data_IF_781850180669
#
_entry.id   IF_781850180669
#
_cell.length_a   1.000
_cell.length_b   1.000
_cell.length_c   1.000
_cell.angle_alpha   90.00
_cell.angle_beta   90.00
_cell.angle_gamma   90.00
#
_symmetry.space_group_name_H-M   'P 1'
#
loop_
_entity.id
_entity.type
_entity.pdbx_description
1 polymer ?
#
# COMPACT_ATOMS: atom_id res chain seq x y z
N UNK A 1 20.57 -29.43 -16.44
CA UNK A 1 20.83 -28.79 -17.35
C UNK A 1 20.02 -27.33 -16.45
N UNK A 2 20.62 -26.15 -16.01
CA UNK A 2 20.02 -25.16 -15.06
C UNK A 2 19.43 -24.26 -16.01
N UNK A 3 18.51 -24.37 -16.39
CA UNK A 3 17.24 -23.42 -17.52
C UNK A 3 18.19 -21.76 -16.74
N UNK A 4 18.25 -21.38 -17.75
CA UNK A 4 18.40 -19.48 -17.44
C UNK A 4 17.39 -18.80 -16.66
N UNK A 5 16.70 -18.91 -15.53
CA UNK A 5 15.72 -18.12 -14.97
C UNK A 5 15.56 -16.50 -15.18
N UNK A 6 15.06 -16.15 -16.23
CA UNK A 6 14.67 -14.73 -16.20
C UNK A 6 13.39 -14.05 -15.86
N UNK A 7 13.83 -12.93 -14.64
CA UNK A 7 12.61 -11.84 -14.50
C UNK A 7 11.48 -11.84 -15.51
N UNK A 8 10.19 -11.84 -15.23
CA UNK A 8 9.00 -11.50 -16.12
C UNK A 8 8.26 -9.83 -16.71
N UNK A 9 8.79 -9.73 -17.70
CA UNK A 9 8.91 -7.90 -17.89
C UNK A 9 7.19 -7.65 -17.26
N UNK A 10 5.74 -8.87 -17.92
CA UNK A 10 4.44 -8.12 -17.10
C UNK A 10 4.48 -8.74 -15.68
N UNK A 11 4.86 -9.64 -14.91
CA UNK A 11 5.31 -9.58 -13.55
C UNK A 11 6.24 -8.19 -12.53
N UNK A 12 6.94 -7.90 -13.90
CA UNK A 12 7.80 -6.39 -13.09
C UNK A 12 6.77 -5.37 -13.29
N UNK A 13 6.17 -5.37 -14.57
CA UNK A 13 4.88 -3.52 -14.65
C UNK A 13 4.45 -3.99 -13.51
N UNK A 14 3.39 -5.13 -13.10
CA UNK A 14 2.33 -4.94 -12.55
C UNK A 14 3.04 -4.83 -10.91
N UNK A 15 3.93 -5.34 -10.48
CA UNK A 15 4.44 -4.86 -8.88
C UNK A 15 4.92 -3.31 -9.21
N UNK A 16 5.62 -2.71 -9.91
CA UNK A 16 5.99 -1.37 -10.13
C UNK A 16 4.61 -0.70 -9.93
N UNK A 17 3.18 -0.99 -10.50
CA UNK A 17 2.06 -0.14 -10.59
C UNK A 17 1.42 -0.57 -8.94
N UNK A 18 1.75 -1.96 -8.30
CA UNK A 18 1.94 -1.75 -6.86
C UNK A 18 2.84 -0.84 -5.58
N UNK A 19 4.05 -0.75 -6.28
CA UNK A 19 4.84 0.40 -5.52
C UNK A 19 4.26 1.60 -5.90
N UNK A 20 4.31 2.10 -7.18
CA UNK A 20 3.68 3.37 -7.06
C UNK A 20 1.90 3.36 -6.37
N UNK A 21 1.21 2.87 -6.54
CA UNK A 21 0.23 2.89 -5.79
C UNK A 21 0.30 2.99 -4.48
N UNK A 22 1.42 2.34 -3.56
CA UNK A 22 1.94 2.29 -2.32
C UNK A 22 2.19 3.38 -1.64
N UNK A 23 2.89 3.89 -2.47
CA UNK A 23 3.61 5.69 -1.86
C UNK A 23 2.65 6.38 -2.55
N UNK A 24 1.91 6.13 -3.61
CA UNK A 24 0.86 7.69 -3.60
C UNK A 24 -0.50 7.40 -2.02
N UNK A 25 -0.51 5.99 -2.15
CA UNK A 25 -1.45 6.11 -1.09
C UNK A 25 -0.87 6.51 0.65
N UNK A 26 0.19 6.05 0.66
CA UNK A 26 0.68 6.53 1.79
C UNK A 26 1.51 7.96 1.84
N UNK A 27 2.09 8.55 0.78
CA UNK A 27 1.67 10.38 0.85
C UNK A 27 0.26 11.02 1.27
N UNK A 28 -0.87 10.13 0.52
CA UNK A 28 -1.95 10.95 0.64
C UNK A 28 -2.40 10.39 2.48
N UNK A 29 -2.14 9.44 3.12
CA UNK A 29 -2.34 9.28 4.09
C UNK A 29 -1.74 10.06 5.38
N UNK A 30 -0.77 10.32 4.64
CA UNK A 30 0.09 11.30 5.83
C UNK A 30 -0.50 12.72 5.77
N UNK A 31 -1.05 13.48 4.55
CA UNK A 31 -1.94 14.48 4.18
C UNK A 31 -3.24 14.22 5.02
N UNK A 32 -4.01 13.23 5.27
CA UNK A 32 -4.89 12.95 6.08
C UNK A 32 -4.98 13.23 8.00
N UNK A 33 -3.59 12.53 8.17
CA UNK A 33 -2.97 12.77 9.82
C UNK A 33 -3.06 13.90 10.14
N UNK A 34 -2.66 15.01 9.47
CA UNK A 34 -2.96 16.27 10.69
C UNK A 34 -4.61 17.12 9.86
N UNK A 35 -5.55 16.24 9.79
CA UNK A 35 -6.49 17.00 9.70
C UNK A 35 -7.01 17.81 11.16
N UNK A 36 -7.98 18.42 10.96
CA UNK A 36 -8.64 19.58 11.78
C UNK A 36 -8.89 18.65 13.36
N UNK A 37 -9.41 17.67 13.36
CA UNK A 37 -10.18 17.04 14.60
C UNK A 37 -9.08 15.67 14.92
N UNK A 38 -8.15 15.47 14.15
CA UNK A 38 -7.41 13.95 14.66
C UNK A 38 -5.96 15.03 15.66
N UNK A 39 -6.02 15.83 14.93
CA UNK A 39 -4.34 16.60 16.13
C UNK A 39 -4.57 16.63 17.20
N UNK A 40 -5.68 15.75 18.19
CA UNK A 40 -5.25 15.65 19.54
C UNK A 40 -5.48 14.18 19.78
N UNK A 41 -5.05 12.81 18.81
CA UNK A 41 -5.27 11.68 19.05
C UNK A 41 -4.57 11.07 18.27
N UNK A 42 -3.92 11.67 17.02
CA UNK A 42 -3.08 11.18 16.39
C UNK A 42 -1.97 10.24 16.65
N UNK A 43 -1.59 10.59 18.06
CA UNK A 43 -0.09 10.09 18.46
C UNK A 43 -0.19 9.01 19.43
N UNK A 44 -1.15 8.59 18.94
CA UNK A 44 -1.67 7.15 19.61
C UNK A 44 -0.81 5.75 18.58
N UNK A 45 -0.77 5.20 19.17
CA UNK A 45 0.14 4.01 18.82
C UNK A 45 -0.11 2.87 17.43
N UNK A 46 -0.96 3.69 16.88
CA UNK A 46 -1.69 3.23 15.19
C UNK A 46 -0.93 4.28 14.53
N UNK A 47 -0.44 5.73 14.51
CA UNK A 47 0.79 6.77 13.63
C UNK A 47 1.84 6.00 13.37
N UNK A 48 2.33 5.32 14.10
CA UNK A 48 4.06 4.99 14.44
C UNK A 48 3.42 4.01 13.57
N UNK A 49 2.90 2.30 13.65
CA UNK A 49 2.38 1.45 13.06
C UNK A 49 1.97 2.19 11.12
N UNK A 50 1.60 2.34 10.88
CA UNK A 50 0.93 3.30 9.80
C UNK A 50 2.16 3.62 9.11
N UNK A 51 3.20 4.39 9.28
CA UNK A 51 4.87 4.93 9.38
C UNK A 51 5.67 3.76 8.77
N UNK A 52 5.43 2.77 10.11
CA UNK A 52 6.17 1.72 9.75
C UNK A 52 6.20 0.48 8.88
N UNK A 53 4.42 0.39 8.89
CA UNK A 53 4.33 -0.39 7.40
C UNK A 53 4.23 -0.16 6.21
N UNK A 54 3.99 1.02 6.52
CA UNK A 54 3.94 2.15 4.59
C UNK A 54 5.89 2.20 4.43
N UNK A 55 6.74 2.49 4.93
CA UNK A 55 8.17 2.49 4.70
C UNK A 55 8.30 0.93 4.48
N UNK A 56 8.11 -0.08 5.04
CA UNK A 56 8.55 -1.36 5.03
C UNK A 56 7.90 -2.03 3.02
N UNK A 57 6.69 -1.68 3.12
CA UNK A 57 5.71 -1.54 1.96
C UNK A 57 6.85 -1.27 0.68
N UNK A 58 7.60 0.27 0.77
CA UNK A 58 8.16 0.57 -0.37
C UNK A 58 9.88 0.27 -0.39
N UNK A 59 9.86 -0.04 0.95
CA UNK A 59 11.38 -1.13 0.97
C UNK A 59 11.35 -1.94 0.03
N UNK A 60 10.40 -2.72 0.87
CA UNK A 60 10.06 -4.41 -0.06
C UNK A 60 10.00 -4.07 -1.59
N UNK A 61 9.41 -2.86 -2.30
CA UNK A 61 9.57 -2.48 -3.54
C UNK A 61 10.25 -2.37 -4.06
N UNK A 62 11.65 -1.77 -3.76
CA UNK A 62 13.10 -1.55 -3.74
C UNK A 62 13.80 -2.90 -3.62
N UNK A 63 13.47 -3.23 -2.60
CA UNK A 63 13.99 -4.88 -2.80
C UNK A 63 13.67 -5.81 -4.18
N UNK A 64 12.68 -5.94 -4.08
CA UNK A 64 12.06 -6.74 -5.64
C UNK A 64 12.30 -6.10 -6.89
N UNK A 65 12.59 -4.95 -7.30
CA UNK A 65 13.43 -4.12 -8.32
C UNK A 65 14.53 -4.54 -8.27
N UNK A 66 15.79 -4.72 -7.18
CA UNK A 66 16.95 -5.01 -7.01
C UNK A 66 17.20 -6.58 -7.30
N UNK A 67 16.32 -7.33 -7.02
CA UNK A 67 15.98 -8.88 -6.97
C UNK A 67 15.90 -9.30 -8.36
N UNK A 68 15.23 -8.63 -9.18
CA UNK A 68 14.52 -8.69 -10.05
C UNK A 68 15.52 -8.60 -11.39
N UNK A 69 16.57 -7.53 -11.29
CA UNK A 69 17.96 -7.31 -12.11
C UNK A 69 18.87 -8.30 -11.95
N UNK A 70 19.44 -8.90 -10.81
CA UNK A 70 20.37 -9.40 -10.12
C UNK A 70 20.00 -10.59 -9.72
N UNK A 71 19.14 -11.24 -9.16
CA UNK A 71 19.06 -12.62 -8.66
C UNK A 71 17.78 -12.87 -8.82
N UNK A 72 17.17 -13.20 -10.24
CA UNK A 72 15.67 -13.54 -10.50
C UNK A 72 15.33 -15.31 -10.32
N UNK A 73 15.37 -15.04 -8.59
CA UNK A 73 14.32 -16.39 -8.16
C UNK A 73 13.21 -16.35 -7.47
N UNK A 74 12.74 -17.58 -8.45
CA UNK A 74 10.87 -16.86 -8.43
C UNK A 74 10.57 -17.43 -6.90
N UNK A 75 11.04 -18.12 -6.13
CA UNK A 75 10.51 -18.32 -4.44
C UNK A 75 10.88 -16.54 -3.77
N UNK A 76 12.04 -16.59 -3.90
CA UNK A 76 12.25 -15.07 -3.19
C UNK A 76 11.60 -14.28 -3.60
N UNK A 77 11.50 -13.70 -4.81
CA UNK A 77 10.53 -12.66 -5.44
C UNK A 77 8.86 -12.79 -5.15
N UNK A 78 8.57 -13.95 -5.10
CA UNK A 78 7.18 -14.09 -4.53
C UNK A 78 7.21 -14.27 -2.97
N UNK A 79 7.91 -14.21 -2.28
CA UNK A 79 8.38 -13.96 -0.70
C UNK A 79 8.27 -11.88 -0.98
N UNK A 80 9.23 -11.69 -1.22
CA UNK A 80 9.05 -9.86 -1.85
C UNK A 80 7.89 -9.48 -1.73
N UNK A 81 6.52 -10.10 -2.76
CA UNK A 81 5.58 -9.67 -3.26
C UNK A 81 5.24 -9.81 -2.37
N UNK A 82 5.00 -10.52 -1.82
CA UNK A 82 4.03 -11.23 -0.48
C UNK A 82 3.71 -9.76 0.95
N UNK A 83 5.58 -9.34 1.48
CA UNK A 83 5.62 -8.64 2.17
C UNK A 83 5.22 -7.38 1.82
N UNK A 84 5.52 -7.13 0.49
CA UNK A 84 4.99 -5.80 -0.25
C UNK A 84 3.28 -5.73 0.10
N UNK A 85 2.75 -6.90 -0.22
CA UNK A 85 0.73 -6.90 0.05
C UNK A 85 0.74 -6.59 1.59
N UNK A 86 1.68 -7.25 2.13
CA UNK A 86 1.10 -7.72 3.34
C UNK A 86 1.69 -6.29 4.51
N UNK A 87 2.35 -5.45 3.76
CA UNK A 87 2.76 -4.30 4.34
C UNK A 87 1.82 -3.10 4.10
N UNK A 88 1.38 -2.84 2.65
CA UNK A 88 0.14 -2.42 2.24
C UNK A 88 -1.08 -2.66 2.99
N UNK A 89 -1.74 -3.51 3.33
CA UNK A 89 -2.30 -3.81 3.90
C UNK A 89 -2.14 -3.64 5.27
N UNK A 90 -1.38 -4.15 5.74
CA UNK A 90 -1.14 -3.32 7.25
C UNK A 90 -1.45 -2.13 7.90
N UNK A 91 -0.85 -1.00 6.83
CA UNK A 91 -0.59 0.18 6.33
C UNK A 91 -2.59 0.66 6.45
N UNK A 92 -3.23 0.44 5.51
CA UNK A 92 -4.35 0.63 5.28
C UNK A 92 -4.75 0.20 6.64
N UNK A 93 -5.18 -1.01 7.44
CA UNK A 93 -5.47 -1.32 8.43
C UNK A 93 -5.44 -0.37 9.81
N UNK A 94 -3.93 0.27 9.81
CA UNK A 94 -3.50 1.08 10.85
C UNK A 94 -4.29 2.76 10.24
N UNK A 95 -4.49 2.54 9.32
CA UNK A 95 -4.88 4.21 8.85
C UNK A 95 -6.65 4.18 8.94
N UNK A 96 -7.29 3.20 8.78
CA UNK A 96 -8.35 3.23 8.80
C UNK A 96 -8.75 2.86 10.41
N UNK A 97 -7.95 2.26 11.15
CA UNK A 97 -8.66 2.32 13.00
C UNK A 97 -8.39 3.35 13.65
N UNK A 98 -7.54 4.70 12.68
CA UNK A 98 -7.29 5.98 13.28
C UNK A 98 -8.15 6.51 13.04
N UNK A 99 -8.81 6.45 11.97
CA UNK A 99 -9.76 7.78 11.13
C UNK A 99 -11.40 6.70 11.63
N UNK A 100 -11.45 5.48 11.71
CA UNK A 100 -12.96 5.54 11.69
C UNK A 100 -14.17 6.25 12.60
N UNK A 101 -13.53 6.32 13.93
CA UNK A 101 -14.70 7.59 14.58
C UNK A 101 -14.75 8.55 13.63
N UNK A 102 -14.01 9.47 13.39
CA UNK A 102 -14.09 10.78 12.78
C UNK A 102 -15.21 10.87 11.41
N UNK A 103 -14.75 9.28 10.90
CA UNK A 103 -15.45 9.20 9.82
C UNK A 103 -17.01 8.83 9.75
N UNK A 104 -17.40 8.07 11.15
CA UNK A 104 -18.54 8.56 11.95
C UNK A 104 -19.16 9.49 12.19
N UNK A 105 -18.28 10.73 12.83
CA UNK A 105 -18.91 11.99 12.51
C UNK A 105 -19.24 12.50 12.04
N UNK A 106 -18.79 12.34 10.38
CA UNK A 106 -19.11 13.22 9.28
C UNK A 106 -20.33 12.65 8.80
N UNK A 107 -20.40 11.19 8.54
CA UNK A 107 -21.02 10.22 7.99
C UNK A 107 -22.18 9.59 8.57
N UNK A 108 -22.38 9.61 9.93
CA UNK A 108 -22.98 8.83 10.83
C UNK A 108 -24.23 10.00 10.88
N UNK A 109 -25.17 9.15 12.11
CA UNK A 109 -26.49 9.75 12.79
C UNK A 109 -26.38 11.01 12.89
N UNK A 110 -26.45 11.70 12.74
CA UNK A 110 -26.57 13.73 12.97
C UNK A 110 -25.67 14.43 12.58
N UNK A 111 -24.63 13.71 11.58
CA UNK A 111 -23.90 14.41 10.43
C UNK A 111 -23.29 15.82 11.67
N UNK A 112 -22.50 15.26 13.05
CA UNK A 112 -21.70 16.45 13.62
C UNK A 112 -20.66 17.23 12.85
N UNK A 113 -20.20 16.79 11.57
CA UNK A 113 -19.10 17.30 10.91
C UNK A 113 -19.06 17.74 9.70
N UNK A 114 -20.75 17.56 8.93
CA UNK A 114 -20.63 17.20 7.71
C UNK A 114 -20.65 19.40 7.15
N UNK A 115 -20.69 20.15 8.29
CA UNK A 115 -20.45 21.48 7.62
C UNK A 115 -18.64 21.71 7.76
N UNK A 116 -18.33 20.78 8.07
CA UNK A 116 -16.62 21.14 8.55
C UNK A 116 -15.97 20.45 7.05
N UNK A 117 -15.89 21.66 6.26
CA UNK A 117 -15.31 20.95 4.95
C UNK A 117 -13.68 20.74 5.10
N UNK A 118 -13.07 20.85 5.85
CA UNK A 118 -11.47 20.69 6.19
C UNK A 118 -11.51 18.88 6.62
N UNK A 119 -12.49 18.21 7.33
CA UNK A 119 -13.07 17.18 7.57
C UNK A 119 -13.59 16.20 6.59
N UNK A 120 -14.30 17.43 5.70
CA UNK A 120 -14.65 16.19 4.12
C UNK A 120 -14.06 16.16 3.59
N UNK A 121 -12.93 17.17 3.13
CA UNK A 121 -11.73 16.97 2.32
C UNK A 121 -11.02 15.82 3.04
N UNK A 122 -10.50 15.70 4.56
CA UNK A 122 -9.66 14.91 4.79
C UNK A 122 -10.13 13.40 4.56
N UNK A 123 -11.94 13.10 5.01
CA UNK A 123 -12.30 11.73 4.30
C UNK A 123 -12.47 11.41 2.91
N UNK A 124 -12.25 12.65 2.23
CA UNK A 124 -12.27 11.81 0.71
C UNK A 124 -10.60 11.52 0.39
N UNK A 125 -9.96 12.27 1.07
CA UNK A 125 -8.29 11.89 0.72
C UNK A 125 -8.04 10.30 1.45
N UNK A 126 -8.88 10.03 2.41
CA UNK A 126 -8.67 8.50 3.01
C UNK A 126 -9.43 7.64 2.16
N UNK A 127 -10.42 7.89 1.61
CA UNK A 127 -11.32 7.03 0.72
C UNK A 127 -10.03 6.84 -0.81
N UNK A 128 -9.70 7.66 -1.20
CA UNK A 128 -8.30 8.11 -2.45
C UNK A 128 -7.30 7.35 -2.27
N UNK A 129 -6.91 7.24 -1.41
CA UNK A 129 -5.70 6.99 0.01
C UNK A 129 -6.17 4.86 -0.43
N UNK A 130 -7.46 4.23 0.67
CA UNK A 130 -8.15 3.22 0.45
C UNK A 130 -7.94 2.60 -1.04
N UNK A 131 -8.76 3.82 -1.74
CA UNK A 131 -8.38 2.77 -3.38
C UNK A 131 -7.37 2.75 -4.04
N UNK A 132 -6.31 3.27 -3.84
CA UNK A 132 -5.10 3.42 -4.43
C UNK A 132 -4.20 1.78 -3.17
N UNK A 133 -4.22 1.90 -2.03
CA UNK A 133 -3.74 0.24 -1.62
C UNK A 133 -4.61 -0.98 -1.76
N UNK A 134 -5.96 -0.90 -2.06
CA UNK A 134 -6.62 -2.01 -2.79
C UNK A 134 -6.29 -2.16 -4.21
N UNK A 135 -5.94 -1.43 -4.80
CA UNK A 135 -5.35 -1.51 -6.05
C UNK A 135 -3.90 -1.86 -6.39
N UNK A 136 -3.20 -1.24 -5.70
CA UNK A 136 -1.94 -1.93 -5.20
C UNK A 136 -1.68 -3.36 -4.87
N UNK A 137 -2.44 -3.70 -3.92
CA UNK A 137 -3.08 -4.96 -3.91
C UNK A 137 -3.17 -5.97 -4.55
N UNK A 138 -4.49 -5.47 -5.46
CA UNK A 138 -4.69 -6.29 -6.75
C UNK A 138 -3.41 -6.34 -7.82
N UNK A 139 -2.91 -5.68 -7.64
CA UNK A 139 -1.72 -5.76 -8.82
C UNK A 139 -0.67 -6.50 -8.23
N UNK A 140 -0.44 -6.71 -6.68
CA UNK A 140 0.65 -7.54 -6.46
C UNK A 140 0.05 -9.18 -7.05
N UNK A 141 -1.40 -9.31 -6.69
CA UNK A 141 -2.29 -10.75 -6.76
C UNK A 141 -2.08 -11.09 -8.79
N UNK A 142 -2.14 -9.52 -9.46
CA UNK A 142 -1.95 -9.85 -10.54
C UNK A 142 -0.62 -10.95 -10.95
N UNK A 143 0.87 -9.89 -10.43
CA UNK A 143 1.63 -9.91 -11.18
C UNK A 143 2.02 -11.73 -10.49
N UNK A 144 1.77 -12.37 -9.14
CA UNK A 144 2.01 -13.82 -9.15
C UNK A 144 1.09 -14.79 -9.85
N UNK A 145 -0.40 -14.57 -10.57
CA UNK A 145 -0.90 -14.77 -11.27
C UNK A 145 -0.16 -14.81 -12.67
N UNK A 146 0.36 -13.67 -13.26
CA UNK A 146 0.92 -13.56 -14.69
C UNK A 146 2.02 -14.40 -14.57
N UNK A 147 3.02 -15.00 -13.32
CA UNK A 147 4.14 -15.07 -12.98
C UNK A 147 5.24 -14.25 -13.37
N UNK A 148 6.26 -14.40 -12.15
CA UNK A 148 7.41 -13.66 -11.91
C UNK A 148 8.35 -13.91 -12.57
N UNK A 149 8.69 -14.93 -13.47
CA UNK A 149 9.73 -15.55 -13.70
C UNK A 149 9.26 -16.24 -15.06
N UNK A 150 10.28 -16.31 -15.74
CA UNK A 150 10.23 -17.25 -17.12
C UNK A 150 11.42 -17.83 -16.88
N UNK A 151 11.04 -19.19 -17.49
CA UNK A 151 12.28 -20.35 -17.67
C UNK A 151 12.46 -20.41 -19.11
N UNK A 152 13.98 -19.66 -19.97
CA UNK A 152 14.34 -19.67 -21.31
C UNK A 152 14.24 -21.64 -21.80
N UNK A 153 13.23 -22.21 -22.36
CA UNK A 153 13.63 -23.44 -22.89
C UNK A 153 14.85 -23.35 -23.79
N UNK A 154 15.94 -23.94 -23.71
CA UNK A 154 16.63 -23.93 -24.48
C UNK A 154 16.31 -25.32 -25.60
#
# INVERSE_FOLDING_TARGET
>A
MKGNTKGSLPGLIAVVAAAVCAIAAFILGQTVNPTYWNTANVLTSGADWFMFSGIAAIAAAVIYVALFKFFPNGIVLHIVTLAIAMCSVSALAAMWSNCVVEIAYIYGEGNLELGNTAAVAGSQLLFVATGLYVAGALAVVVANAIGLTKTEKQ
#
